data_IF_767561749988
#
_entry.id   IF_767561749988
#
_cell.length_a   1.000
_cell.length_b   1.000
_cell.length_c   1.000
_cell.angle_alpha   90.00
_cell.angle_beta   90.00
_cell.angle_gamma   90.00
#
_symmetry.space_group_name_H-M   'P 1'
#
loop_
_entity.id
_entity.type
_entity.pdbx_description
1 polymer ?
#
# COMPACT_ATOMS: atom_id res chain seq x y z
N UNK A 1 0.54 -20.83 43.17
CA UNK A 1 1.35 -19.74 43.15
C UNK A 1 1.24 -19.16 44.17
N UNK A 2 2.17 -18.65 44.89
CA UNK A 2 2.15 -17.22 46.02
C UNK A 2 1.86 -16.07 45.38
N UNK A 3 0.98 -14.86 45.99
CA UNK A 3 1.09 -13.82 45.61
C UNK A 3 2.29 -12.92 44.67
N UNK A 4 3.35 -13.88 45.30
CA UNK A 4 4.84 -13.06 44.57
C UNK A 4 5.19 -13.63 43.44
N UNK A 5 4.68 -14.91 43.36
CA UNK A 5 5.02 -15.58 42.34
C UNK A 5 4.51 -15.06 40.44
N UNK A 6 2.80 -14.19 40.67
CA UNK A 6 2.40 -14.23 39.63
C UNK A 6 2.81 -12.57 39.57
N UNK A 7 3.58 -11.59 40.41
CA UNK A 7 3.61 -10.70 40.19
C UNK A 7 4.82 -10.16 38.96
N UNK A 8 5.75 -11.70 38.98
CA UNK A 8 6.94 -11.71 38.15
C UNK A 8 6.45 -12.21 36.65
N UNK A 9 5.29 -12.14 36.19
CA UNK A 9 4.47 -12.67 34.76
C UNK A 9 3.63 -11.33 34.70
N UNK A 10 3.38 -11.03 33.37
CA UNK A 10 2.55 -10.26 32.78
C UNK A 10 2.25 -11.22 31.33
N UNK A 11 0.79 -11.14 30.66
CA UNK A 11 0.40 -11.71 29.57
C UNK A 11 0.34 -10.57 28.60
N UNK A 12 0.42 -10.65 27.22
CA UNK A 12 0.00 -9.81 26.10
C UNK A 12 -0.94 -10.92 25.55
N UNK A 13 -2.28 -10.05 25.00
CA UNK A 13 -3.30 -10.84 24.10
C UNK A 13 -3.04 -10.11 22.54
N UNK A 14 -3.08 -11.11 21.98
CA UNK A 14 -2.60 -10.79 20.28
C UNK A 14 -3.95 -11.28 19.96
N UNK A 15 -5.07 -10.60 19.21
CA UNK A 15 -6.60 -10.88 18.44
C UNK A 15 -6.03 -11.25 17.09
N UNK A 16 -6.30 -12.16 16.38
CA UNK A 16 -6.14 -12.34 14.60
C UNK A 16 -6.66 -12.52 14.03
N UNK A 17 -6.88 -12.54 12.58
CA UNK A 17 -7.79 -13.10 11.93
C UNK A 17 -7.44 -14.22 11.55
N UNK A 18 -8.18 -14.62 10.66
CA UNK A 18 -7.82 -16.05 10.03
C UNK A 18 -6.92 -16.51 9.47
N UNK A 19 -6.47 -15.63 8.53
CA UNK A 19 -5.54 -15.18 7.67
C UNK A 19 -4.00 -14.62 7.94
N UNK A 20 -3.97 -14.82 9.29
CA UNK A 20 -2.78 -14.23 10.28
C UNK A 20 -2.26 -12.81 9.79
N UNK A 21 -2.76 -11.83 8.48
CA UNK A 21 -2.24 -11.02 8.02
C UNK A 21 -3.25 -9.68 8.90
N UNK A 22 -4.13 -9.46 9.44
CA UNK A 22 -4.58 -8.76 10.52
C UNK A 22 -4.53 -9.03 11.92
N UNK A 23 -3.73 -8.44 12.75
CA UNK A 23 -3.92 -8.28 14.29
C UNK A 23 -3.79 -6.98 15.48
N UNK A 24 -4.86 -7.08 16.49
CA UNK A 24 -4.29 -6.19 17.38
C UNK A 24 -3.64 -6.92 18.34
N UNK A 25 -2.70 -6.37 18.91
CA UNK A 25 -1.59 -6.24 19.89
C UNK A 25 -1.83 -5.35 20.85
N UNK A 26 -2.60 -6.11 22.38
CA UNK A 26 -3.24 -5.34 23.18
C UNK A 26 -2.35 -5.30 23.93
N UNK A 27 -2.63 -3.97 25.01
CA UNK A 27 -1.57 -3.32 25.91
C UNK A 27 -0.84 -4.61 27.09
N UNK A 28 0.24 -5.01 27.68
CA UNK A 28 0.48 -6.27 28.48
C UNK A 28 -0.26 -5.67 29.61
N UNK A 29 -0.94 -6.73 29.83
CA UNK A 29 -1.77 -6.91 31.85
C UNK A 29 -0.87 -7.78 32.86
N UNK A 30 -1.07 -7.55 34.02
CA UNK A 30 -0.62 -7.97 35.10
C UNK A 30 -1.59 -9.92 34.98
N UNK A 31 -1.22 -10.54 35.50
CA UNK A 31 -1.85 -12.03 36.09
C UNK A 31 -2.58 -11.80 37.25
N UNK A 32 -3.81 -12.02 37.60
CA UNK A 32 -4.82 -12.09 38.63
C UNK A 32 -4.17 -12.91 39.55
N UNK A 33 -4.53 -12.98 41.02
CA UNK A 33 -4.48 -14.16 41.98
C UNK A 33 -5.61 -15.47 41.55
N UNK A 34 -5.51 -16.15 41.21
CA UNK A 34 -6.44 -17.83 41.36
C UNK A 34 -7.37 -17.24 42.21
N UNK A 35 -6.71 -17.10 43.55
CA UNK A 35 -7.83 -16.93 44.88
C UNK A 35 -8.68 -15.97 44.97
N UNK A 36 -8.77 -14.81 43.63
CA UNK A 36 -9.18 -14.03 43.84
C UNK A 36 -10.68 -14.46 43.06
N UNK A 37 -10.61 -14.87 41.91
CA UNK A 37 -11.32 -15.29 40.90
C UNK A 37 -11.96 -16.78 41.54
N UNK A 38 -12.22 -17.15 42.18
CA UNK A 38 -12.54 -18.16 42.97
C UNK A 38 -13.90 -17.58 44.16
N UNK A 39 -13.01 -16.41 44.62
CA UNK A 39 -14.27 -15.96 45.97
C UNK A 39 -14.90 -14.88 45.10
N UNK A 40 -15.37 -15.14 43.72
CA UNK A 40 -16.69 -13.58 43.30
C UNK A 40 -15.98 -12.47 43.25
N UNK A 41 -14.91 -12.37 43.60
CA UNK A 41 -14.55 -10.78 43.45
C UNK A 41 -14.31 -10.60 42.28
N UNK A 42 -14.99 -10.59 40.80
CA UNK A 42 -15.14 -9.86 40.03
C UNK A 42 -14.18 -8.42 40.27
N UNK A 43 -13.00 -8.42 39.57
CA UNK A 43 -11.96 -7.31 39.73
C UNK A 43 -12.72 -6.23 38.72
N UNK A 44 -13.77 -5.76 39.56
CA UNK A 44 -14.66 -4.60 38.20
C UNK A 44 -13.35 -3.47 37.33
N UNK A 45 -12.13 -3.25 38.08
CA UNK A 45 -12.05 -2.09 38.00
C UNK A 45 -10.70 -2.30 36.89
N UNK A 46 -10.43 -3.97 36.42
CA UNK A 46 -9.33 -4.77 35.28
C UNK A 46 -9.67 -5.56 34.66
N UNK A 47 -11.11 -5.12 33.80
CA UNK A 47 -11.53 -6.09 33.10
C UNK A 47 -11.41 -5.25 32.11
N UNK A 48 -10.71 -5.59 30.82
CA UNK A 48 -10.87 -4.76 29.72
C UNK A 48 -12.00 -5.61 28.82
N UNK A 49 -13.05 -4.50 28.22
CA UNK A 49 -14.23 -5.05 27.45
C UNK A 49 -14.77 -4.50 26.45
N UNK A 50 -14.63 -5.11 25.54
CA UNK A 50 -14.58 -5.12 24.13
C UNK A 50 -15.39 -5.55 23.22
N UNK A 51 -16.00 -4.65 22.34
CA UNK A 51 -17.62 -5.03 22.42
C UNK A 51 -17.08 -5.80 21.01
N UNK A 52 -17.12 -7.21 20.41
CA UNK A 52 -16.70 -8.08 19.38
C UNK A 52 -17.18 -7.13 18.21
N UNK A 53 -18.12 -6.59 17.95
CA UNK A 53 -18.75 -6.06 16.50
C UNK A 53 -17.39 -5.03 16.19
N UNK A 54 -17.13 -4.24 17.20
CA UNK A 54 -15.53 -3.52 16.91
C UNK A 54 -14.67 -4.50 16.81
N UNK A 55 -13.90 -5.50 17.23
CA UNK A 55 -13.20 -6.44 16.77
C UNK A 55 -12.79 -7.07 15.37
N UNK A 56 -14.34 -7.28 15.19
CA UNK A 56 -14.37 -7.41 13.77
C UNK A 56 -14.35 -6.75 12.49
N UNK A 57 -14.54 -5.02 13.27
CA UNK A 57 -14.84 -4.71 12.10
C UNK A 57 -13.14 -3.99 11.95
N UNK A 58 -11.83 -3.80 13.37
CA UNK A 58 -10.94 -3.75 12.85
C UNK A 58 -10.25 -5.10 12.30
N UNK A 59 -10.25 -6.09 12.02
CA UNK A 59 -9.82 -7.17 11.60
C UNK A 59 -10.65 -7.69 10.08
N UNK A 60 -11.41 -6.81 9.71
CA UNK A 60 -11.97 -6.61 8.29
C UNK A 60 -13.04 -7.60 8.03
N UNK A 61 -13.92 -8.03 9.15
CA UNK A 61 -15.26 -9.05 9.20
C UNK A 61 -14.31 -10.17 9.46
N UNK A 62 -13.48 -11.19 10.02
CA UNK A 62 -13.25 -12.53 9.82
C UNK A 62 -14.19 -13.45 10.14
N UNK A 63 -13.99 -14.57 9.37
CA UNK A 63 -15.30 -15.99 9.97
C UNK A 63 -14.68 -16.24 11.01
N UNK A 64 -14.00 -16.13 11.50
CA UNK A 64 -13.05 -16.48 12.68
C UNK A 64 -11.84 -15.87 13.51
N UNK A 65 -11.93 -15.84 14.77
CA UNK A 65 -11.18 -14.76 15.52
C UNK A 65 -10.12 -15.85 15.99
N UNK A 66 -8.82 -15.50 15.74
CA UNK A 66 -7.56 -15.97 17.14
C UNK A 66 -7.56 -15.49 17.94
N UNK A 67 -7.20 -16.16 19.06
CA UNK A 67 -6.40 -15.21 20.58
C UNK A 67 -5.17 -15.92 20.84
N UNK A 68 -3.84 -15.07 20.56
CA UNK A 68 -2.95 -15.74 21.21
C UNK A 68 -2.54 -14.92 22.46
N UNK A 69 -2.28 -15.94 23.39
CA UNK A 69 -1.90 -15.53 25.15
C UNK A 69 -0.36 -15.40 24.86
N UNK A 70 -0.04 -14.33 24.78
CA UNK A 70 2.12 -14.50 25.17
C UNK A 70 1.99 -14.34 26.86
N UNK A 71 3.02 -15.20 27.35
CA UNK A 71 3.21 -15.43 29.01
C UNK A 71 4.72 -14.36 29.24
N UNK A 72 4.88 -13.79 29.38
CA UNK A 72 6.18 -12.66 29.69
C UNK A 72 6.73 -12.69 30.81
N UNK A 73 8.00 -12.99 31.14
CA UNK A 73 8.78 -13.23 32.42
C UNK A 73 9.36 -11.20 32.72
N UNK A 74 8.92 -10.62 33.59
CA UNK A 74 9.52 -9.12 33.73
C UNK A 74 11.04 -9.50 34.06
N UNK A 75 11.52 -10.60 34.50
CA UNK A 75 13.24 -11.08 34.69
C UNK A 75 13.97 -11.38 33.33
N UNK A 76 13.24 -12.01 32.58
CA UNK A 76 14.10 -12.73 31.27
C UNK A 76 13.58 -11.99 29.61
N UNK A 77 15.21 -10.68 29.96
CA UNK A 77 15.05 -9.88 28.45
C UNK A 77 15.54 -11.28 27.23
N UNK A 78 14.23 -11.40 26.80
CA UNK A 78 14.70 -12.24 25.52
C UNK A 78 15.16 -11.01 24.33
N UNK A 79 16.69 -11.34 24.05
CA UNK A 79 16.76 -11.16 23.01
C UNK A 79 16.65 -11.85 21.97
N UNK A 80 15.86 -11.28 20.81
CA UNK A 80 15.10 -11.36 19.52
C UNK A 80 16.64 -11.38 18.43
N UNK A 81 17.10 -12.36 17.74
CA UNK A 81 18.17 -12.00 16.81
C UNK A 81 17.49 -12.28 15.66
N UNK A 82 17.20 -11.53 14.90
CA UNK A 82 16.68 -11.82 13.73
C UNK A 82 17.63 -11.89 12.57
N UNK A 83 18.13 -12.72 12.12
CA UNK A 83 19.36 -13.17 10.77
C UNK A 83 18.49 -12.61 9.26
N UNK A 84 18.77 -11.69 8.62
CA UNK A 84 17.77 -11.64 7.09
C UNK A 84 19.16 -12.48 6.37
N UNK A 85 18.56 -13.00 5.50
CA UNK A 85 19.35 -13.13 4.12
C UNK A 85 18.33 -13.31 2.62
N UNK A 86 19.32 -12.58 2.17
CA UNK A 86 18.65 -11.81 0.48
C UNK A 86 18.86 -12.81 -0.37
N UNK A 87 18.37 -12.61 -1.40
CA UNK A 87 18.43 -13.72 -2.46
C UNK A 87 17.60 -12.27 -3.89
N UNK A 88 18.67 -12.66 -4.63
CA UNK A 88 18.92 -11.59 -6.05
C UNK A 88 17.88 -12.65 -7.18
N UNK A 89 17.00 -12.25 -7.37
CA UNK A 89 17.26 -12.95 -8.86
C UNK A 89 17.82 -13.13 -10.33
N UNK A 90 17.82 -14.05 -11.03
CA UNK A 90 18.69 -14.45 -12.38
C UNK A 90 18.12 -13.08 -13.07
N UNK A 91 19.27 -12.54 -13.92
CA UNK A 91 19.08 -11.64 -14.88
C UNK A 91 18.92 -12.85 -16.17
N UNK A 92 17.33 -12.94 -16.71
CA UNK A 92 17.04 -13.25 -17.90
C UNK A 92 17.34 -12.07 -18.82
N UNK A 93 18.23 -12.78 -19.84
CA UNK A 93 18.23 -11.72 -21.25
C UNK A 93 17.18 -12.06 -21.81
N UNK A 94 16.06 -11.45 -22.33
CA UNK A 94 15.05 -11.51 -23.10
C UNK A 94 16.26 -11.02 -24.35
N UNK A 95 15.30 -11.65 -25.73
CA UNK A 95 16.01 -10.86 -27.01
C UNK A 95 15.32 -10.03 -27.40
N UNK A 96 15.38 -8.61 -26.94
CA UNK A 96 14.96 -7.51 -26.99
C UNK A 96 15.48 -6.01 -27.91
N UNK A 97 16.97 -7.03 -28.27
CA UNK A 97 17.90 -5.94 -29.17
C UNK A 97 17.77 -6.43 -30.71
N UNK A 98 16.45 -7.01 -31.35
CA UNK A 98 16.76 -7.20 -32.42
C UNK A 98 15.38 -7.10 -33.26
N UNK A 99 14.34 -6.04 -32.94
CA UNK A 99 13.71 -5.65 -34.09
C UNK A 99 13.32 -3.99 -33.09
N UNK A 100 13.80 -3.01 -34.52
CA UNK A 100 12.85 -1.74 -34.19
C UNK A 100 11.46 -1.79 -34.09
N UNK A 101 10.67 -1.51 -32.91
CA UNK A 101 9.22 -1.80 -33.09
C UNK A 101 8.85 -1.18 -34.16
N UNK A 102 7.90 -1.88 -35.19
CA UNK A 102 7.23 -1.20 -36.00
C UNK A 102 6.64 0.18 -35.62
N UNK A 103 7.06 0.96 -35.87
CA UNK A 103 6.69 2.20 -35.40
C UNK A 103 6.13 3.30 -36.94
N UNK A 104 5.00 4.34 -36.74
CA UNK A 104 4.85 5.14 -37.81
C UNK A 104 5.51 6.31 -37.51
N UNK A 105 6.43 6.82 -38.70
CA UNK A 105 7.03 7.42 -38.98
C UNK A 105 6.87 9.14 -38.83
N UNK A 106 5.85 8.89 -38.72
CA UNK A 106 4.76 10.47 -38.18
C UNK A 106 4.27 10.41 -36.78
N UNK A 107 3.66 9.68 -36.30
CA UNK A 107 3.28 9.96 -35.09
C UNK A 107 3.59 9.09 -33.73
N UNK A 108 4.96 8.36 -34.49
CA UNK A 108 5.62 7.40 -33.61
C UNK A 108 4.42 5.90 -32.97
N UNK A 109 3.66 6.01 -33.15
CA UNK A 109 2.67 4.58 -33.02
C UNK A 109 3.23 3.87 -33.51
N UNK A 110 3.00 2.27 -32.73
CA UNK A 110 3.27 1.04 -32.93
C UNK A 110 2.11 0.59 -34.26
N UNK A 111 3.05 0.12 -35.03
CA UNK A 111 2.30 -0.27 -36.37
C UNK A 111 1.58 -2.09 -36.24
N UNK A 112 0.95 -2.06 -36.22
CA UNK A 112 -0.29 -3.08 -36.29
C UNK A 112 -0.99 -4.10 -37.43
N UNK A 113 -2.08 -3.15 -37.72
CA UNK A 113 -2.93 -2.99 -39.07
C UNK A 113 -2.87 -1.89 -39.46
N UNK A 114 -3.85 -2.28 -41.03
CA UNK A 114 -3.37 -1.50 -41.80
C UNK A 114 -2.50 -0.35 -41.97
N UNK A 115 -1.43 -0.56 -42.27
CA UNK A 115 -0.08 -0.09 -42.15
C UNK A 115 -0.16 0.15 -43.78
N UNK A 116 0.51 1.35 -43.78
CA UNK A 116 0.45 2.11 -45.49
C UNK A 116 2.13 2.20 -45.64
N UNK A 117 2.46 2.45 -46.85
CA UNK A 117 3.35 2.59 -47.18
C UNK A 117 4.36 3.47 -48.39
N UNK A 118 5.31 4.14 -48.70
CA UNK A 118 6.06 4.97 -49.85
C UNK A 118 6.55 4.18 -50.83
N UNK A 119 6.83 4.48 -51.76
CA UNK A 119 7.56 4.06 -52.81
C UNK A 119 9.05 3.54 -52.25
N UNK A 120 9.68 4.25 -51.32
CA UNK A 120 10.78 4.36 -50.65
C UNK A 120 11.08 3.03 -49.51
N UNK A 121 9.71 2.36 -48.94
CA UNK A 121 9.41 1.11 -48.02
C UNK A 121 9.03 2.22 -46.63
N UNK A 122 9.20 3.49 -46.16
CA UNK A 122 8.67 3.91 -45.37
C UNK A 122 7.16 3.82 -44.77
N UNK A 123 6.76 3.45 -43.60
CA UNK A 123 5.46 3.20 -42.61
C UNK A 123 4.73 4.19 -42.12
N UNK A 124 3.44 4.42 -42.63
CA UNK A 124 2.68 4.56 -41.33
C UNK A 124 1.27 4.26 -40.99
N UNK A 125 0.51 4.84 -40.03
CA UNK A 125 -0.48 3.81 -40.05
C UNK A 125 -1.68 4.78 -40.45
N UNK A 126 -2.72 4.41 -40.53
CA UNK A 126 -4.03 4.39 -41.78
C UNK A 126 -4.71 6.09 -40.95
N UNK A 127 -4.40 6.54 -40.12
CA UNK A 127 -5.03 8.08 -39.53
C UNK A 127 -3.82 8.84 -40.04
N UNK A 128 -2.49 8.54 -40.16
CA UNK A 128 -1.31 9.54 -40.87
C UNK A 128 -1.41 9.27 -41.92
N UNK A 129 -1.49 8.40 -42.51
CA UNK A 129 -2.32 8.38 -44.37
C UNK A 129 -2.63 9.07 -44.79
N UNK A 130 -4.44 9.20 -44.51
CA UNK A 130 -5.10 10.28 -44.76
C UNK A 130 -4.34 12.06 -45.02
N UNK A 131 -4.42 11.97 -43.85
CA UNK A 131 -3.42 13.53 -43.87
C UNK A 131 -2.27 13.75 -44.57
N UNK A 132 -1.56 13.04 -45.25
CA UNK A 132 -0.48 12.93 -46.12
C UNK A 132 -0.63 12.66 -47.93
N UNK A 133 -0.02 13.70 -48.32
CA UNK A 133 -0.10 13.63 -49.39
C UNK A 133 1.20 12.67 -50.38
N UNK A 134 2.29 13.14 -49.44
CA UNK A 134 3.71 12.34 -50.00
C UNK A 134 4.12 12.09 -48.78
N UNK A 135 5.54 11.35 -48.83
CA UNK A 135 5.95 10.30 -47.55
C UNK A 135 6.42 12.01 -46.62
N UNK A 136 6.48 11.88 -45.44
CA UNK A 136 7.16 13.08 -44.84
C UNK A 136 8.83 13.10 -44.71
N UNK A 137 9.36 11.55 -44.87
CA UNK A 137 10.54 11.27 -44.82
C UNK A 137 11.34 11.33 -46.00
N UNK A 138 10.78 10.87 -46.90
CA UNK A 138 11.31 10.44 -48.01
C UNK A 138 10.61 11.81 -49.69
N UNK A 139 9.61 12.62 -49.39
CA UNK A 139 8.64 12.46 -49.87
C UNK A 139 7.92 11.93 -51.43
N UNK A 140 8.07 10.73 -51.09
CA UNK A 140 7.96 9.67 -52.14
C UNK A 140 6.48 9.59 -52.09
N UNK A 141 5.80 9.07 -53.74
CA UNK A 141 4.45 8.57 -53.62
C UNK A 141 4.26 7.62 -52.56
N UNK A 142 2.64 7.72 -52.21
CA UNK A 142 1.98 6.82 -51.40
C UNK A 142 1.58 5.44 -52.52
N UNK A 143 2.25 3.81 -51.97
CA UNK A 143 1.99 2.85 -52.45
C UNK A 143 0.09 2.96 -52.71
N UNK A 144 -0.58 2.32 -53.37
CA UNK A 144 -2.50 2.50 -53.13
C UNK A 144 -2.56 0.75 -52.10
N UNK A 145 -1.67 0.02 -52.05
CA UNK A 145 -2.03 -1.00 -51.35
C UNK A 145 -1.70 -0.65 -50.01
N UNK A 146 -1.88 -1.87 -48.86
CA UNK A 146 -1.59 -1.90 -48.22
C UNK A 146 -0.35 -2.70 -47.91
N UNK A 147 0.62 -2.08 -46.84
CA UNK A 147 2.05 -3.48 -46.51
C UNK A 147 1.37 -4.96 -45.47
N UNK A 148 0.81 -5.71 -46.11
CA UNK A 148 0.35 -6.71 -45.48
C UNK A 148 1.44 -7.43 -45.19
N UNK A 149 2.46 -7.53 -45.52
CA UNK A 149 4.28 -8.46 -44.85
C UNK A 149 4.09 -7.81 -43.63
N UNK A 150 4.27 -6.65 -43.82
CA UNK A 150 4.33 -5.90 -42.39
C UNK A 150 3.28 -5.75 -41.08
N UNK A 151 2.39 -6.30 -41.81
CA UNK A 151 0.95 -6.10 -40.87
C UNK A 151 1.21 -7.77 -40.27
N UNK A 152 1.50 -8.84 -41.10
CA UNK A 152 1.82 -10.00 -40.63
C UNK A 152 2.91 -10.06 -39.86
N UNK A 153 4.26 -9.38 -40.00
CA UNK A 153 5.62 -9.49 -39.08
C UNK A 153 5.05 -8.19 -37.61
N UNK A 154 4.36 -7.73 -37.55
CA UNK A 154 3.41 -6.83 -36.54
C UNK A 154 2.85 -7.49 -35.89
N UNK A 155 2.18 -8.86 -36.30
CA UNK A 155 1.13 -9.69 -35.70
C UNK A 155 1.98 -10.77 -34.66
N UNK A 156 3.55 -10.82 -34.68
CA UNK A 156 4.43 -11.72 -34.38
C UNK A 156 5.16 -11.43 -32.94
N UNK A 157 5.25 -9.58 -33.33
CA UNK A 157 5.60 -9.16 -32.20
C UNK A 157 4.82 -8.90 -30.86
N UNK A 158 5.63 -8.90 -29.98
CA UNK A 158 4.77 -8.30 -28.72
C UNK A 158 5.68 -6.88 -28.26
N UNK A 159 4.42 -6.47 -27.87
CA UNK A 159 4.59 -4.50 -27.72
C UNK A 159 4.59 -4.48 -25.91
N UNK A 160 5.25 -3.44 -25.73
CA UNK A 160 5.29 -3.10 -24.60
C UNK A 160 3.80 -1.90 -24.18
N UNK A 161 3.35 -2.02 -23.16
CA UNK A 161 2.18 -1.01 -22.89
C UNK A 161 3.11 0.48 -22.76
N UNK A 162 2.16 1.43 -23.66
CA UNK A 162 2.59 2.86 -23.58
C UNK A 162 2.91 3.70 -22.10
N UNK A 163 2.59 3.08 -21.13
CA UNK A 163 2.77 3.53 -19.98
C UNK A 163 4.19 2.77 -18.98
N UNK A 164 4.71 2.51 -19.95
CA UNK A 164 6.00 1.44 -19.80
C UNK A 164 6.98 2.37 -18.59
N UNK A 165 7.17 3.98 -18.81
CA UNK A 165 7.44 4.76 -18.49
C UNK A 165 7.12 5.20 -17.14
N UNK A 166 6.31 4.62 -16.49
CA UNK A 166 5.15 4.83 -15.50
C UNK A 166 5.63 3.81 -14.34
N UNK A 167 6.15 2.75 -15.11
CA UNK A 167 6.47 1.18 -14.35
C UNK A 167 5.41 0.32 -14.67
N UNK A 168 4.41 0.25 -15.73
CA UNK A 168 4.01 -0.82 -16.23
C UNK A 168 4.81 -1.67 -17.03
N UNK A 169 5.04 -3.18 -16.99
CA UNK A 169 5.58 -4.54 -17.28
C UNK A 169 5.25 -5.08 -18.49
N UNK A 170 3.81 -4.59 -18.52
CA UNK A 170 2.61 -5.32 -19.49
C UNK A 170 3.31 -5.53 -20.65
N UNK A 171 3.45 -6.62 -21.37
CA UNK A 171 4.26 -6.77 -22.99
C UNK A 171 3.03 -7.80 -23.31
N UNK A 172 2.81 -7.66 -24.63
CA UNK A 172 1.79 -8.59 -25.17
C UNK A 172 1.32 -8.48 -26.95
N UNK A 173 0.79 -9.36 -27.32
CA UNK A 173 0.41 -8.78 -28.84
C UNK A 173 -0.85 -7.93 -28.86
N UNK A 174 -0.62 -6.54 -29.99
CA UNK A 174 -1.35 -5.69 -30.09
C UNK A 174 -2.81 -5.49 -29.53
N UNK A 175 -3.41 -6.37 -30.10
CA UNK A 175 -4.89 -6.52 -29.51
C UNK A 175 -4.61 -6.49 -28.29
N UNK A 176 -4.11 -7.25 -27.35
CA UNK A 176 -4.29 -7.17 -25.68
C UNK A 176 -4.11 -5.87 -24.96
N UNK A 177 -2.96 -5.57 -25.87
CA UNK A 177 -1.99 -3.93 -25.49
C UNK A 177 -3.32 -2.90 -25.82
N UNK A 178 -4.12 -2.84 -26.48
CA UNK A 178 -5.02 -1.91 -26.72
C UNK A 178 -6.29 -1.76 -25.91
N UNK A 179 -6.57 -2.78 -25.65
CA UNK A 179 -7.74 -3.81 -23.70
C UNK A 179 -7.07 -3.38 -22.50
N UNK A 180 -5.75 -3.53 -22.49
CA UNK A 180 -4.94 -3.32 -21.47
C UNK A 180 -4.95 -1.96 -21.36
N UNK A 181 -4.18 -0.82 -21.99
CA UNK A 181 -4.35 0.59 -22.38
C UNK A 181 -5.66 1.08 -21.88
N UNK A 182 -6.92 0.42 -22.45
CA UNK A 182 -8.04 1.42 -21.75
C UNK A 182 -8.37 1.22 -20.32
N UNK A 183 -8.17 0.48 -19.71
CA UNK A 183 -7.76 0.11 -17.87
C UNK A 183 -6.63 -0.03 -17.12
N UNK A 184 -5.17 0.58 -18.00
CA UNK A 184 -3.88 0.36 -17.51
C UNK A 184 -4.02 1.73 -16.14
N UNK A 185 -3.88 1.04 -15.26
CA UNK A 185 -3.95 1.58 -13.72
C UNK A 185 -2.24 3.22 -13.67
N UNK A 186 -1.51 2.77 -14.68
CA UNK A 186 -0.69 3.26 -15.07
C UNK A 186 -0.89 4.35 -15.70
N UNK A 187 -2.30 4.71 -16.32
CA UNK A 187 -2.17 5.55 -17.01
C UNK A 187 -3.12 6.47 -15.77
N UNK A 188 -3.48 6.30 -14.80
CA UNK A 188 -4.10 6.92 -13.91
C UNK A 188 -2.88 7.74 -12.71
N UNK A 189 -2.09 6.78 -12.89
CA UNK A 189 -0.95 7.61 -11.96
C UNK A 189 -0.09 9.19 -12.58
N UNK A 190 -0.28 9.10 -13.84
CA UNK A 190 0.09 9.74 -14.49
C UNK A 190 -0.48 11.46 -14.28
N UNK A 191 -2.38 11.24 -13.61
CA UNK A 191 -3.11 12.85 -13.83
C UNK A 191 -3.42 13.36 -12.55
N UNK A 192 -3.08 12.77 -11.40
CA UNK A 192 -3.70 13.12 -10.37
C UNK A 192 -2.79 14.00 -9.77
N UNK A 193 -3.70 14.90 -8.68
CA UNK A 193 -3.02 16.49 -7.92
C UNK A 193 -2.23 15.41 -6.82
N UNK A 194 -1.58 16.47 -6.33
CA UNK A 194 -1.03 15.82 -4.71
C UNK A 194 -2.20 15.73 -3.63
N UNK A 195 -1.91 14.93 -2.58
CA UNK A 195 -2.57 14.80 -1.91
C UNK A 195 -2.59 15.78 -0.84
N UNK A 196 -1.68 16.40 -0.79
CA UNK A 196 -1.53 18.05 0.54
C UNK A 196 -2.79 18.73 0.19
N UNK A 197 -3.49 18.95 0.95
CA UNK A 197 -4.39 19.96 1.38
C UNK A 197 -3.68 21.33 0.65
N UNK A 198 -4.27 22.36 -0.07
CA UNK A 198 -3.80 22.91 -0.98
C UNK A 198 -2.23 23.73 -1.41
N UNK A 199 -1.91 21.69 -2.19
CA UNK A 199 -1.00 21.78 -3.11
C UNK A 199 -1.56 21.35 -4.31
N UNK A 200 -1.25 23.05 -5.27
CA UNK A 200 -1.64 23.07 -6.75
C UNK A 200 -0.94 22.00 -7.25
N UNK A 201 -0.17 21.27 -6.63
CA UNK A 201 0.50 20.01 -8.16
C UNK A 201 -0.46 18.90 -9.16
N UNK A 202 0.51 18.77 -10.18
CA UNK A 202 0.14 18.50 -10.74
C UNK A 202 0.90 17.78 -11.96
N UNK A 203 1.12 16.20 -11.94
CA UNK A 203 2.10 15.30 -12.62
C UNK A 203 2.77 14.34 -12.03
N UNK A 204 3.26 13.25 -13.18
CA UNK A 204 3.93 12.27 -13.17
C UNK A 204 5.12 12.08 -11.89
N UNK A 205 5.70 13.04 -11.96
CA UNK A 205 6.98 12.98 -10.81
C UNK A 205 6.63 13.07 -9.00
N UNK A 206 5.51 12.37 -9.47
CA UNK A 206 4.72 12.62 -7.53
C UNK A 206 5.83 12.16 -6.65
N UNK A 207 6.93 11.37 -6.43
CA UNK A 207 7.74 11.09 -5.58
C UNK A 207 8.36 11.98 -5.49
N UNK A 208 9.49 13.02 -6.23
CA UNK A 208 10.13 14.37 -6.42
C UNK A 208 9.20 15.23 -5.69
N UNK A 209 7.82 15.23 -6.03
CA UNK A 209 7.68 16.40 -5.66
C UNK A 209 6.76 16.39 -4.43
N UNK A 210 6.68 15.39 -3.80
CA UNK A 210 6.31 14.86 -2.72
C UNK A 210 7.83 15.56 -1.64
N UNK A 211 9.12 14.32 -2.23
CA UNK A 211 9.88 14.88 -1.23
C UNK A 211 10.90 15.68 -1.03
N UNK A 212 10.68 17.08 -2.44
CA UNK A 212 10.66 18.02 -2.29
C UNK A 212 10.33 19.10 -1.48
N UNK A 213 8.19 19.30 -1.59
CA UNK A 213 7.70 20.07 -1.14
C UNK A 213 6.69 19.96 0.20
N UNK A 214 7.04 18.58 0.34
CA UNK A 214 5.89 18.09 1.64
C UNK A 214 6.93 17.50 2.91
N UNK A 215 6.73 17.44 4.25
CA UNK A 215 7.20 17.07 5.29
C UNK A 215 7.21 15.45 5.13
N UNK A 216 8.31 14.22 4.69
CA UNK A 216 8.75 13.19 5.14
C UNK A 216 8.52 12.56 6.01
N UNK A 217 7.77 12.16 7.05
CA UNK A 217 8.63 11.06 7.98
C UNK A 217 8.96 10.23 8.40
N UNK A 218 10.26 10.01 9.38
CA UNK A 218 10.81 8.76 9.41
C UNK A 218 9.94 7.76 9.83
N UNK A 219 10.00 6.56 9.16
CA UNK A 219 8.98 5.17 10.23
C UNK A 219 10.23 4.63 11.09
N UNK A 220 9.17 4.42 11.86
CA UNK A 220 9.89 3.76 13.33
C UNK A 220 10.01 4.70 14.44
N UNK A 221 9.59 6.19 13.71
CA UNK A 221 9.33 7.07 15.44
C UNK A 221 8.27 7.65 15.44
N UNK A 222 7.92 8.40 16.65
CA UNK A 222 6.59 8.71 17.41
C UNK A 222 6.36 10.20 17.10
N UNK A 223 5.37 10.26 16.73
CA UNK A 223 4.65 11.49 16.25
C UNK A 223 3.46 12.00 17.07
N UNK A 224 2.68 12.92 17.09
CA UNK A 224 1.55 13.32 17.70
C UNK A 224 0.20 12.81 16.71
N UNK A 225 -0.42 12.38 17.26
CA UNK A 225 -2.21 12.33 16.14
C UNK A 225 -2.43 13.32 16.23
N UNK A 226 -2.89 14.21 14.74
CA UNK A 226 -3.45 15.12 14.44
C UNK A 226 -4.47 14.68 13.23
N UNK A 227 -5.44 15.21 13.09
CA UNK A 227 -6.37 15.24 11.78
C UNK A 227 -5.59 15.93 10.56
N UNK A 228 -4.76 15.24 10.17
CA UNK A 228 -3.93 15.51 8.69
C UNK A 228 -2.76 14.50 8.38
N UNK A 229 -2.65 14.47 6.53
CA UNK A 229 -2.32 13.26 6.05
C UNK A 229 -0.73 13.16 6.46
N UNK A 230 -0.49 12.16 7.06
CA UNK A 230 1.30 11.75 6.84
C UNK A 230 1.87 11.21 5.48
N UNK A 231 3.26 11.56 5.21
CA UNK A 231 3.86 10.90 3.81
C UNK A 231 5.23 10.30 4.63
N UNK A 232 5.33 8.69 3.95
CA UNK A 232 6.93 8.55 4.66
C UNK A 232 7.49 7.65 3.36
N UNK A 233 8.44 7.60 3.19
CA UNK A 233 9.20 7.36 1.91
C UNK A 233 10.05 5.62 2.21
N UNK A 234 9.29 4.47 1.86
CA UNK A 234 9.41 3.18 1.76
C UNK A 234 9.97 2.67 0.29
N UNK A 235 11.51 2.61 0.76
CA UNK A 235 12.08 1.48 -1.10
C UNK A 235 11.67 2.34 -1.75
N UNK A 236 11.45 3.44 -1.94
CA UNK A 236 11.19 4.62 -3.03
C UNK A 236 10.00 4.79 -3.77
N UNK A 237 8.56 3.81 -2.38
CA UNK A 237 7.47 4.16 -2.52
C UNK A 237 6.79 5.41 -1.52
N UNK A 238 6.24 5.85 -2.05
CA UNK A 238 5.43 7.01 -0.84
C UNK A 238 3.75 5.89 -0.16
N UNK A 239 4.48 6.32 1.24
CA UNK A 239 3.47 5.34 2.02
C UNK A 239 2.44 6.27 2.65
N UNK A 240 1.53 7.03 2.42
CA UNK A 240 0.47 7.81 2.98
C UNK A 240 -0.49 7.47 4.43
N UNK A 241 -0.35 7.86 5.32
CA UNK A 241 -1.20 7.64 6.89
C UNK A 241 -2.15 8.62 6.48
N UNK A 242 -3.45 8.36 6.46
CA UNK A 242 -4.44 9.41 6.40
C UNK A 242 -5.28 9.17 7.99
N UNK A 243 -4.73 9.62 8.78
CA UNK A 243 -5.97 10.20 10.42
C UNK A 243 -7.05 11.16 10.42
N UNK A 244 -7.90 10.44 10.97
CA UNK A 244 -9.38 11.53 11.04
C UNK A 244 -9.20 11.07 12.28
N UNK A 245 -8.97 12.24 13.19
CA UNK A 245 -9.65 11.95 14.51
C UNK A 245 -10.33 13.45 15.38
N UNK A 246 -11.69 13.04 14.97
CA UNK A 246 -12.74 14.06 15.85
C UNK A 246 -12.65 13.81 17.60
N UNK A 247 -12.48 14.98 18.72
CA UNK A 247 -12.22 14.59 19.85
C UNK A 247 -13.84 14.04 20.33
N UNK A 248 -13.78 13.00 21.07
CA UNK A 248 -14.62 12.17 21.42
C UNK A 248 -15.92 11.18 20.38
N UNK A 249 -14.83 10.97 19.39
CA UNK A 249 -15.16 10.02 18.61
C UNK A 249 -14.18 8.93 18.07
N UNK A 250 -14.60 7.78 17.45
CA UNK A 250 -13.41 6.71 17.23
C UNK A 250 -12.65 6.98 16.15
N UNK A 251 -10.99 6.90 16.43
CA UNK A 251 -9.81 6.93 15.52
C UNK A 251 -10.15 6.41 14.18
N UNK A 252 -10.23 7.12 13.19
CA UNK A 252 -10.64 6.71 11.67
C UNK A 252 -9.16 7.04 11.09
N UNK A 253 -8.61 5.94 10.59
CA UNK A 253 -7.44 6.24 9.80
C UNK A 253 -7.32 5.01 8.86
N UNK A 254 -6.63 5.39 7.84
CA UNK A 254 -5.93 4.29 6.36
C UNK A 254 -4.21 4.52 6.32
N UNK A 255 -3.50 3.08 5.67
CA UNK A 255 -2.69 3.20 4.95
C UNK A 255 -2.42 3.34 3.74
N UNK A 256 -1.96 3.79 3.27
CA UNK A 256 -2.06 3.82 1.82
C UNK A 256 -0.83 3.81 0.93
N UNK A 257 -0.61 2.53 0.04
CA UNK A 257 0.92 3.01 -0.52
C UNK A 257 0.46 3.78 -1.94
N UNK A 258 0.80 5.24 -2.21
CA UNK A 258 0.51 5.84 -3.20
C UNK A 258 0.89 5.46 -4.62
N UNK A 259 0.15 5.89 -5.79
CA UNK A 259 0.83 5.23 -6.74
C UNK A 259 0.82 3.55 -7.02
N UNK A 260 0.51 2.77 -6.00
CA UNK A 260 0.64 1.00 -6.10
C UNK A 260 -0.98 0.77 -6.52
N UNK A 261 -0.90 -0.41 -7.50
CA UNK A 261 -2.09 -0.90 -8.01
C UNK A 261 -1.63 -2.26 -6.77
N UNK A 262 -1.09 -2.88 -6.46
CA UNK A 262 -0.67 -3.73 -5.58
C UNK A 262 -0.66 -3.42 -4.41
N UNK A 263 -0.82 -4.87 -3.21
CA UNK A 263 -0.76 -5.02 -2.06
C UNK A 263 1.05 -5.29 -1.80
N UNK A 264 2.14 -4.48 -1.30
CA UNK A 264 3.62 -4.48 -1.65
C UNK A 264 4.14 -4.77 -0.21
N UNK A 265 3.26 -3.28 0.28
CA UNK A 265 3.50 -3.81 1.79
C UNK A 265 2.33 -3.74 3.59
N UNK A 266 3.10 -4.34 4.32
CA UNK A 266 2.16 -4.51 5.70
C UNK A 266 2.71 -3.87 6.07
N UNK A 267 1.96 -3.15 7.75
CA UNK A 267 2.43 -2.03 8.60
C UNK A 267 1.92 -2.68 9.97
N UNK A 268 2.58 -1.77 11.26
CA UNK A 268 2.41 -2.02 12.52
C UNK A 268 1.84 -0.34 12.53
N UNK A 269 0.61 -0.04 13.33
CA UNK A 269 0.92 1.23 13.44
C UNK A 269 0.52 0.76 15.07
N UNK A 270 1.38 1.79 15.87
CA UNK A 270 1.80 1.64 16.97
C UNK A 270 0.90 3.16 18.14
N UNK A 271 0.30 3.24 18.78
CA UNK A 271 -0.46 4.28 19.43
C UNK A 271 0.01 4.22 21.27
N UNK A 272 0.35 4.90 21.79
CA UNK A 272 0.82 5.62 22.60
C UNK A 272 -0.08 6.74 23.93
N UNK A 273 0.62 6.74 24.97
CA UNK A 273 -0.19 8.16 25.77
C UNK A 273 1.25 8.91 25.28
N UNK A 274 0.95 10.27 25.16
CA UNK A 274 1.98 11.05 25.15
C UNK A 274 3.41 10.76 26.39
N UNK A 275 4.26 11.07 26.45
CA UNK A 275 5.34 9.84 27.47
C UNK A 275 5.70 11.62 28.48
N UNK A 276 4.75 12.52 28.48
CA UNK A 276 4.84 13.30 29.39
C UNK A 276 3.55 13.27 30.09
N UNK A 277 2.44 12.27 29.67
CA UNK A 277 1.12 11.66 30.65
C UNK A 277 1.25 10.48 31.43
N UNK A 278 2.26 10.47 32.60
CA UNK A 278 2.69 8.91 32.92
C UNK A 278 1.68 8.50 33.73
N UNK A 279 0.99 7.65 33.56
CA UNK A 279 0.64 6.11 34.89
C UNK A 279 0.85 4.98 33.54
N UNK A 280 0.04 5.02 31.86
CA UNK A 280 0.31 3.80 31.49
C UNK A 280 1.24 3.29 30.81
N UNK A 281 2.09 2.50 30.70
CA UNK A 281 2.66 2.01 29.39
C UNK A 281 2.08 1.40 28.24
N UNK A 282 0.74 1.64 28.36
CA UNK A 282 -0.32 0.94 27.76
C UNK A 282 0.48 1.17 25.90
N UNK A 283 0.17 0.28 24.84
CA UNK A 283 0.27 0.27 23.69
C UNK A 283 -0.67 -0.40 23.00
N UNK A 284 -1.01 -0.24 22.16
CA UNK A 284 -2.13 -0.70 21.09
C UNK A 284 -1.19 -0.94 19.85
N UNK A 285 -1.03 -1.99 19.17
CA UNK A 285 -0.60 -1.87 18.19
C UNK A 285 -1.45 -3.04 17.22
N UNK A 286 -1.85 -1.93 15.78
CA UNK A 286 -2.85 -2.32 14.60
C UNK A 286 -1.32 -3.49 13.72
N UNK A 287 -1.74 -4.09 13.34
CA UNK A 287 -1.10 -5.01 12.17
C UNK A 287 -2.02 -5.13 10.99
N UNK A 288 -1.94 -4.44 9.83
CA UNK A 288 -2.67 -4.95 8.61
C UNK A 288 -1.71 -4.46 7.57
N UNK A 289 -2.26 -4.88 6.55
CA UNK A 289 -1.58 -4.22 4.82
C UNK A 289 -1.76 -3.00 4.90
N UNK A 290 -0.90 -2.50 3.95
CA UNK A 290 -0.87 -1.42 3.26
C UNK A 290 -1.96 -1.32 1.68
N UNK A 291 -3.20 -0.82 1.86
CA UNK A 291 -4.12 -0.84 0.76
C UNK A 291 -3.23 -0.06 -0.64
N UNK A 292 -3.12 -0.75 -1.86
CA UNK A 292 -2.97 0.21 -3.19
C UNK A 292 -3.80 1.12 -3.30
N UNK A 293 -3.15 2.30 -4.10
CA UNK A 293 -4.24 3.80 -4.38
C UNK A 293 -5.59 2.80 -4.96
N UNK A 294 -4.86 2.01 -6.40
CA UNK A 294 -6.06 1.55 -7.23
C UNK A 294 -6.42 0.32 -6.83
N UNK A 295 -7.26 0.23 -5.69
CA UNK A 295 -8.00 -1.12 -5.58
C UNK A 295 -9.40 -0.36 -6.03
N UNK A 296 -10.07 -1.37 -6.37
CA UNK A 296 -11.44 -1.83 -6.64
C UNK A 296 -12.24 -1.75 -5.37
N UNK A 297 -12.31 -1.85 -4.03
CA UNK A 297 -12.42 -1.72 -2.67
C UNK A 297 -13.65 -0.77 -2.38
N UNK A 298 -14.25 -0.77 -1.71
CA UNK A 298 -15.27 0.15 -0.93
C UNK A 298 -14.51 0.79 -0.18
N UNK A 299 -14.52 2.39 -0.19
CA UNK A 299 -13.89 3.37 1.26
C UNK A 299 -14.00 2.44 2.35
N UNK A 300 -15.38 1.71 2.77
CA UNK A 300 -15.56 1.26 4.38
C UNK A 300 -14.29 0.28 4.06
N UNK A 301 -14.22 -0.57 3.36
CA UNK A 301 -12.63 -1.58 3.57
C UNK A 301 -11.29 -1.29 3.68
N UNK A 302 -11.08 0.28 3.01
CA UNK A 302 -9.65 1.11 3.26
C UNK A 302 -9.84 2.19 4.69
N UNK A 303 -11.01 2.34 4.95
CA UNK A 303 -10.85 2.89 6.34
C UNK A 303 -10.68 1.92 7.91
N UNK A 304 -10.05 2.52 8.44
CA UNK A 304 -9.96 1.48 10.08
C UNK A 304 -10.70 2.24 11.11
N UNK A 305 -11.62 1.97 11.96
CA UNK A 305 -11.93 2.45 12.66
C UNK A 305 -11.54 2.07 13.95
N UNK A 306 -10.97 2.44 14.72
CA UNK A 306 -10.69 2.21 16.32
C UNK A 306 -11.72 2.77 17.61
N UNK A 307 -12.31 2.31 17.89
CA UNK A 307 -13.50 2.90 18.68
C UNK A 307 -13.26 3.74 19.81
N UNK A 308 -13.30 5.12 20.04
CA UNK A 308 -13.62 5.59 21.30
C UNK A 308 -13.52 4.77 22.65
N UNK A 309 -14.30 3.70 22.75
CA UNK A 309 -14.63 2.95 23.87
C UNK A 309 -13.42 2.18 24.01
N UNK A 310 -12.47 1.90 23.05
CA UNK A 310 -11.65 0.81 23.52
C UNK A 310 -10.52 1.74 23.83
N UNK A 311 -10.07 2.90 23.13
CA UNK A 311 -8.79 3.95 23.18
C UNK A 311 -9.09 4.25 24.34
N UNK A 312 -10.77 4.60 25.51
CA UNK A 312 -10.55 5.33 26.55
C UNK A 312 -10.62 4.50 27.71
N UNK A 313 -10.54 3.27 27.52
CA UNK A 313 -10.19 2.04 28.29
C UNK A 313 -8.52 2.14 28.72
N UNK A 314 -7.77 2.08 27.25
CA UNK A 314 -6.75 1.49 27.52
C UNK A 314 -5.34 3.23 27.60
N UNK A 315 -6.16 4.08 27.13
CA UNK A 315 -5.24 5.19 27.32
C UNK A 315 -6.03 6.44 28.08
N UNK A 316 -5.08 7.27 29.17
CA UNK A 316 -5.09 8.39 30.06
C UNK A 316 -5.90 9.42 29.26
N UNK A 317 -5.17 10.12 28.41
CA UNK A 317 -5.68 11.21 27.45
C UNK A 317 -5.48 11.17 25.91
N UNK A 318 -6.83 10.27 25.38
CA UNK A 318 -6.80 10.24 23.75
C UNK A 318 -6.64 11.60 22.83
N UNK A 319 -6.70 12.68 23.64
CA UNK A 319 -6.36 14.28 22.62
C UNK A 319 -4.85 14.42 22.75
N UNK A 320 -4.18 13.53 23.89
CA UNK A 320 -2.55 13.30 23.57
C UNK A 320 -1.93 12.07 22.63
N UNK A 321 -2.54 11.10 22.34
CA UNK A 321 -2.50 10.15 21.85
C UNK A 321 -0.92 10.36 20.95
N UNK A 322 -0.07 9.93 20.69
CA UNK A 322 1.30 9.46 19.77
C UNK A 322 1.01 8.28 19.16
N UNK A 323 1.43 8.41 17.56
CA UNK A 323 1.20 7.30 16.83
C UNK A 323 2.94 6.92 16.69
N UNK A 324 2.95 5.87 15.84
CA UNK A 324 4.44 5.55 15.45
C UNK A 324 3.95 4.30 14.15
N UNK A 325 4.82 4.44 13.15
CA UNK A 325 4.20 3.79 11.63
C UNK A 325 5.26 2.92 11.61
N UNK A 326 5.18 1.57 11.45
CA UNK A 326 6.43 0.82 10.75
C UNK A 326 6.09 0.09 9.62
N UNK A 327 6.72 -0.03 8.39
CA UNK A 327 6.40 -0.41 7.16
C UNK A 327 7.27 -1.78 6.96
N UNK A 328 6.92 -2.81 6.46
CA UNK A 328 7.55 -3.89 6.32
C UNK A 328 6.81 -4.45 4.92
N UNK A 329 7.28 -4.94 4.01
CA UNK A 329 7.93 -5.95 2.46
C UNK A 329 6.18 -6.97 3.20
N UNK A 330 5.60 -7.38 2.72
CA UNK A 330 4.91 -8.69 2.14
C UNK A 330 5.63 -9.65 1.20
N UNK A 331 5.95 -10.70 2.12
CA UNK A 331 6.44 -11.95 1.56
C UNK A 331 5.72 -12.64 0.41
#
# INVERSE_FOLDING_TARGET
MSLHECSMFEYQLEILDESKTNSIVLPKAGIGSLRNYFHGKTVSESVLEIDLNYINKLLKMPHFIILDIKLINKKEVSKVITSAARCLPPRTQSFDDALPNIKCNRCGTHLWQNIHFCSSGHNVCVDCRWKLERCNSCSGSWCLERNVAMERLASLLSYPCENRAAGCLYTAPMPYIVDHQARCLHKLILSRECYVKQCDYRGHNFITHITERHLLLETDEFYQVKDEKYFFLYNGDIIALELDFLIDIDLKYSVICCRSAEVKYQYELQLIDSPNVTKTNAKLTLKQVCQPEYTSLDPSQILTHVPFSLLSQLFLNCAKLMFKLKVFPID
#
